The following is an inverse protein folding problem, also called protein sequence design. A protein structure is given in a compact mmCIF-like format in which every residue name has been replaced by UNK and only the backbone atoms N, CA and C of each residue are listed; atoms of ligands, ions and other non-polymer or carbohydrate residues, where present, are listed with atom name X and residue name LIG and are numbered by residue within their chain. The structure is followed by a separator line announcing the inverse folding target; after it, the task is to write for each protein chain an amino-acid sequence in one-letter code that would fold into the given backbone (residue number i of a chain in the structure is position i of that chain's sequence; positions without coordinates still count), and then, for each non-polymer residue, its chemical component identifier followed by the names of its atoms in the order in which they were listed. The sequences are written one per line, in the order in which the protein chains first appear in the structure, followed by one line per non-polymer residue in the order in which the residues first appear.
data_IF_223023272192
#
_entry.id   IF_223023272192
#
_cell.length_a   1.000
_cell.length_b   1.000
_cell.length_c   1.000
_cell.angle_alpha   90.00
_cell.angle_beta   90.00
_cell.angle_gamma   90.00
#
_symmetry.space_group_name_H-M   'P 1'
#
loop_
_entity.id
_entity.type
_entity.pdbx_description
1 polymer ?
#
# COMPACT_ATOMS: atom_id res chain seq x y z
N UNK A 1 -7.25 1.98 14.95
CA UNK A 1 -6.53 0.35 14.71
C UNK A 1 -5.93 0.17 16.62
N UNK A 2 -6.15 -1.22 16.61
CA UNK A 2 -6.08 -1.34 18.23
C UNK A 2 -5.10 -1.84 18.73
N UNK A 3 -4.31 -2.57 17.39
CA UNK A 3 -2.43 -3.14 17.50
C UNK A 3 -1.24 -2.38 18.79
N UNK A 4 -1.01 -3.46 19.23
CA UNK A 4 -0.40 -2.57 20.82
C UNK A 4 1.38 -2.36 19.61
N UNK A 5 2.04 -2.28 18.77
CA UNK A 5 3.01 -1.48 18.39
C UNK A 5 2.97 -0.55 18.29
N UNK A 6 1.42 0.02 17.99
CA UNK A 6 1.00 1.91 17.80
C UNK A 6 1.80 2.34 19.23
N UNK A 7 1.97 2.29 20.20
CA UNK A 7 1.84 2.97 21.68
C UNK A 7 3.86 2.43 21.26
N UNK A 8 4.45 1.96 20.47
CA UNK A 8 5.69 1.77 20.76
C UNK A 8 5.74 2.85 19.66
N UNK A 9 5.29 2.59 18.19
CA UNK A 9 5.54 3.67 17.88
C UNK A 9 5.55 5.25 18.19
N UNK A 10 4.36 5.51 18.68
CA UNK A 10 4.05 6.84 19.75
C UNK A 10 4.95 7.10 20.18
N UNK A 11 5.29 6.07 21.17
CA UNK A 11 6.57 6.60 22.40
C UNK A 11 7.93 7.08 21.79
N UNK A 12 8.37 6.53 20.83
CA UNK A 12 9.53 6.60 20.06
C UNK A 12 9.68 7.78 18.98
N UNK A 13 8.34 8.18 18.05
CA UNK A 13 7.44 9.39 17.89
C UNK A 13 8.14 10.23 18.52
N UNK A 14 7.18 10.22 19.95
CA UNK A 14 7.66 11.23 21.34
C UNK A 14 8.83 11.76 21.38
N UNK A 15 9.44 10.88 21.28
CA UNK A 15 10.80 10.76 21.84
C UNK A 15 12.07 11.65 20.87
N UNK A 16 11.92 11.27 19.68
CA UNK A 16 12.17 12.16 18.62
C UNK A 16 11.67 13.87 18.18
N UNK A 17 10.40 14.34 18.44
CA UNK A 17 9.92 15.28 18.06
C UNK A 17 10.53 16.24 19.34
N UNK A 18 10.79 17.28 18.95
CA UNK A 18 11.31 18.25 19.82
C UNK A 18 10.34 18.98 20.63
N UNK A 19 8.88 18.83 20.40
CA UNK A 19 7.70 19.23 21.30
C UNK A 19 7.55 17.96 22.09
N UNK A 20 8.53 18.50 23.34
CA UNK A 20 7.78 17.70 24.15
C UNK A 20 6.33 18.15 25.21
N UNK A 21 5.42 18.76 24.44
CA UNK A 21 4.28 18.97 24.71
C UNK A 21 3.18 17.40 24.62
N UNK A 22 3.31 16.89 26.21
CA UNK A 22 2.09 15.96 26.82
C UNK A 22 1.01 16.30 26.41
N UNK A 23 0.87 17.45 26.61
CA UNK A 23 -0.61 17.90 26.46
C UNK A 23 -0.96 18.00 24.95
N UNK A 24 -2.48 17.20 25.21
CA UNK A 24 -3.07 17.17 24.05
C UNK A 24 -3.97 18.70 23.63
N UNK A 25 -3.75 18.85 22.35
CA UNK A 25 -4.39 19.54 21.87
C UNK A 25 -5.79 20.47 22.50
N UNK A 26 -5.96 21.68 22.79
CA UNK A 26 -7.23 21.84 23.03
C UNK A 26 -8.59 21.38 22.42
N UNK A 27 -9.66 20.70 22.68
CA UNK A 27 -10.36 20.25 21.60
C UNK A 27 -10.44 19.08 21.01
N UNK A 28 -9.11 18.33 20.83
CA UNK A 28 -8.30 17.26 19.92
C UNK A 28 -9.84 16.14 20.21
N UNK A 29 -10.57 15.56 21.33
CA UNK A 29 -10.93 14.67 21.72
C UNK A 29 -12.61 15.16 21.95
N UNK A 30 -13.31 16.40 21.90
CA UNK A 30 -14.68 16.55 22.12
C UNK A 30 -15.11 16.67 21.28
N UNK A 31 -16.63 15.90 21.69
CA UNK A 31 -17.58 15.99 20.44
C UNK A 31 -17.77 15.15 19.05
N UNK A 32 -16.38 14.11 19.13
CA UNK A 32 -15.99 13.01 17.84
C UNK A 32 -17.35 12.40 17.55
N UNK A 33 -17.66 11.77 16.22
CA UNK A 33 -18.75 11.33 15.67
C UNK A 33 -18.69 9.66 16.62
N UNK A 34 -19.95 9.08 16.62
CA UNK A 34 -20.04 8.00 17.23
C UNK A 34 -19.63 6.83 16.27
N UNK A 35 -19.57 6.71 14.89
CA UNK A 35 -19.16 6.08 14.06
C UNK A 35 -17.68 6.04 13.94
N UNK A 36 -17.20 5.61 14.15
CA UNK A 36 -15.68 4.95 14.53
C UNK A 36 -14.56 5.40 12.80
N UNK A 37 -15.09 4.98 11.60
CA UNK A 37 -14.23 5.70 10.29
C UNK A 37 -14.21 7.24 10.58
N UNK A 38 -15.77 8.07 10.81
CA UNK A 38 -15.60 9.34 10.67
C UNK A 38 -15.05 10.09 12.37
N UNK A 39 -15.29 9.35 12.84
CA UNK A 39 -14.22 9.62 14.27
C UNK A 39 -12.28 9.68 13.89
N UNK A 40 -12.00 8.62 13.36
CA UNK A 40 -10.23 9.01 13.07
C UNK A 40 -10.36 9.47 11.84
N UNK A 41 -11.51 10.28 10.45
CA UNK A 41 -10.88 11.21 10.19
C UNK A 41 -10.53 12.35 10.70
N UNK A 42 -12.02 12.68 12.05
CA UNK A 42 -12.21 14.09 12.62
C UNK A 42 -11.05 14.22 13.23
N UNK A 43 -9.96 13.31 13.92
CA UNK A 43 -8.65 12.87 14.81
C UNK A 43 -7.93 13.49 13.83
N UNK A 44 -7.51 13.01 12.53
CA UNK A 44 -6.65 13.15 11.84
C UNK A 44 -6.40 14.39 11.51
N UNK A 45 -7.94 15.56 10.95
CA UNK A 45 -7.83 16.66 10.51
C UNK A 45 -7.22 17.68 11.68
N UNK A 46 -7.47 17.57 12.93
CA UNK A 46 -7.72 18.48 13.95
C UNK A 46 -5.82 17.55 14.41
N UNK A 47 -5.39 16.64 14.61
CA UNK A 47 -4.47 16.73 14.52
C UNK A 47 -3.12 17.28 13.40
N UNK A 48 -3.65 16.83 12.43
CA UNK A 48 -3.34 18.16 11.50
C UNK A 48 -2.98 19.29 11.74
N UNK A 49 -4.18 20.15 11.95
CA UNK A 49 -4.61 21.53 12.21
C UNK A 49 -3.40 21.96 13.33
N UNK A 50 -3.71 20.86 14.71
CA UNK A 50 -2.60 21.66 15.55
C UNK A 50 -1.50 21.63 15.59
N UNK A 51 -0.28 20.49 14.49
CA UNK A 51 0.64 19.91 14.36
C UNK A 51 1.09 21.01 13.05
N UNK A 52 0.13 21.70 12.47
CA UNK A 52 1.06 22.24 10.83
C UNK A 52 1.54 20.91 10.46
N UNK A 53 1.21 21.40 8.98
CA UNK A 53 1.67 20.86 7.73
C UNK A 53 3.23 19.72 8.05
N UNK A 54 4.08 21.03 8.58
CA UNK A 54 5.78 20.57 8.65
C UNK A 54 5.58 19.17 9.54
N UNK A 55 4.83 20.09 10.75
CA UNK A 55 4.84 18.73 12.06
C UNK A 55 4.00 17.18 11.91
N UNK A 56 2.44 17.35 11.27
CA UNK A 56 1.74 16.02 10.98
C UNK A 56 2.59 15.90 9.82
N UNK A 57 3.39 15.99 8.48
CA UNK A 57 4.74 15.30 7.74
C UNK A 57 5.77 14.52 8.33
N UNK A 58 6.17 15.43 9.70
CA UNK A 58 7.72 14.81 10.51
C UNK A 58 6.90 13.78 11.49
N UNK A 59 5.93 13.21 11.88
CA UNK A 59 5.34 12.17 12.69
C UNK A 59 4.97 11.45 11.95
N UNK A 60 3.80 11.72 10.54
CA UNK A 60 4.12 10.38 9.48
C UNK A 60 5.47 9.86 8.90
N UNK A 61 6.70 10.71 8.91
CA UNK A 61 7.68 10.24 8.56
C UNK A 61 8.61 9.26 9.35
N UNK A 62 8.19 9.60 10.68
CA UNK A 62 8.70 9.49 11.86
C UNK A 62 8.11 7.55 11.82
N UNK A 63 6.86 7.86 11.74
CA UNK A 63 5.85 6.23 11.72
C UNK A 63 6.46 5.31 10.84
N UNK A 64 6.41 5.69 9.54
CA UNK A 64 6.74 5.37 8.39
C UNK A 64 8.31 4.39 8.71
N UNK A 65 9.46 5.22 9.16
CA UNK A 65 10.53 4.85 9.53
C UNK A 65 10.63 3.90 10.17
N UNK A 66 9.48 3.91 11.38
CA UNK A 66 9.80 2.60 12.35
C UNK A 66 9.28 1.49 11.61
N UNK A 67 7.93 1.74 11.48
CA UNK A 67 7.14 0.48 10.88
C UNK A 67 7.97 -0.21 9.66
N UNK A 68 8.64 0.40 8.87
CA UNK A 68 9.67 0.09 7.77
C UNK A 68 10.97 -0.91 7.76
N UNK A 69 11.51 -0.02 9.54
CA UNK A 69 12.28 -0.68 10.06
C UNK A 69 12.03 -2.19 10.77
N UNK A 70 11.08 -2.12 11.48
CA UNK A 70 10.38 -3.32 11.88
C UNK A 70 10.53 -4.14 11.03
N UNK A 71 9.27 -4.26 9.77
CA UNK A 71 9.44 -4.95 8.60
C UNK A 71 10.84 -5.49 8.36
N UNK A 72 11.12 -4.54 8.28
CA UNK A 72 12.96 -4.95 8.01
C UNK A 72 13.67 -5.74 8.43
N UNK A 73 13.73 -6.09 9.97
CA UNK A 73 13.94 -6.64 10.80
C UNK A 73 13.58 -8.25 10.83
N UNK A 74 11.79 -8.27 11.24
CA UNK A 74 11.41 -9.18 10.86
C UNK A 74 11.73 -10.06 9.81
N UNK A 75 11.82 -9.82 8.71
CA UNK A 75 12.27 -10.05 7.02
C UNK A 75 13.56 -10.49 7.14
N UNK A 76 14.88 -9.91 7.53
CA UNK A 76 16.31 -10.73 7.87
C UNK A 76 16.18 -11.37 8.14
N UNK A 77 15.37 -11.60 9.72
CA UNK A 77 15.64 -12.62 10.93
C UNK A 77 14.80 -13.90 10.18
N UNK A 78 13.98 -13.32 9.06
CA UNK A 78 13.41 -14.83 8.80
C UNK A 78 14.11 -15.54 7.37
N UNK A 79 15.37 -14.81 7.30
CA UNK A 79 15.81 -14.75 6.14
C UNK A 79 15.50 -14.65 4.89
N UNK A 80 15.14 -13.39 4.77
CA UNK A 80 14.64 -12.79 2.91
C UNK A 80 15.56 -11.15 3.33
N UNK A 81 16.37 -11.02 2.44
CA UNK A 81 17.00 -9.61 2.32
C UNK A 81 16.39 -9.08 0.93
N UNK A 82 15.95 -8.04 0.75
CA UNK A 82 15.84 -7.29 -0.23
C UNK A 82 16.65 -6.21 -0.79
N UNK A 83 17.63 -6.87 -1.99
CA UNK A 83 18.09 -5.55 -2.78
C UNK A 83 17.41 -3.92 -2.62
N UNK A 84 16.36 -4.01 -3.09
CA UNK A 84 15.89 -2.76 -3.47
C UNK A 84 13.72 -2.45 -2.32
N UNK A 85 14.46 -1.29 -1.75
CA UNK A 85 13.10 -0.99 -0.90
C UNK A 85 12.10 0.16 -1.89
N UNK A 86 11.10 -0.27 -2.86
CA UNK A 86 10.54 1.06 -3.29
C UNK A 86 9.51 1.50 -2.89
N UNK A 87 9.73 2.96 -3.30
CA UNK A 87 8.58 4.12 -2.42
C UNK A 87 7.60 4.32 -3.51
N UNK A 88 6.13 4.30 -2.51
CA UNK A 88 5.01 4.30 -3.85
C UNK A 88 5.12 5.76 -4.38
N UNK A 89 5.63 6.94 -2.93
CA UNK A 89 5.17 7.95 -3.00
C UNK A 89 6.38 9.19 -4.06
N UNK A 90 7.15 8.02 -4.26
CA UNK A 90 8.20 8.75 -5.22
C UNK A 90 7.88 8.31 -6.82
N UNK A 91 6.44 7.59 -7.14
CA UNK A 91 6.21 7.08 -8.40
C UNK A 91 5.24 8.25 -8.86
N UNK A 92 4.57 8.87 -7.79
CA UNK A 92 3.97 10.25 -8.22
C UNK A 92 4.82 11.57 -8.13
N UNK A 93 5.35 11.83 -6.80
CA UNK A 93 6.51 13.03 -6.66
C UNK A 93 7.50 12.97 -8.31
N UNK A 94 7.77 12.01 -8.83
CA UNK A 94 8.94 11.82 -10.60
C UNK A 94 8.04 12.06 -11.38
N UNK A 95 7.11 11.94 -11.13
CA UNK A 95 6.17 12.03 -12.25
C UNK A 95 5.75 10.80 -13.19
N UNK A 96 6.03 9.55 -13.06
CA UNK A 96 5.83 8.02 -13.50
C UNK A 96 4.34 7.74 -13.72
N UNK A 97 3.70 8.27 -12.63
CA UNK A 97 2.23 8.38 -12.98
C UNK A 97 1.72 9.11 -13.93
N UNK A 98 1.47 10.33 -14.24
CA UNK A 98 1.27 10.87 -14.88
C UNK A 98 2.34 10.50 -16.84
N UNK A 99 3.02 10.20 -16.74
CA UNK A 99 3.71 10.05 -17.99
C UNK A 99 3.09 8.57 -18.43
N UNK A 100 2.49 7.80 -17.79
CA UNK A 100 2.02 6.47 -17.72
C UNK A 100 0.92 6.69 -18.40
N UNK A 101 0.12 7.62 -17.86
CA UNK A 101 -1.43 8.14 -18.13
C UNK A 101 -1.36 8.56 -20.00
N UNK A 102 -0.07 9.85 -19.56
CA UNK A 102 -0.25 10.22 -21.13
C UNK A 102 0.52 9.44 -21.71
N UNK A 103 1.14 8.21 -21.78
CA UNK A 103 1.87 7.18 -22.81
C UNK A 103 0.34 6.50 -23.27
N UNK A 104 -0.61 6.32 -22.50
CA UNK A 104 -1.82 5.47 -22.77
C UNK A 104 -2.88 6.27 -23.63
N UNK A 105 -2.77 7.88 -23.54
CA UNK A 105 -3.85 8.82 -24.01
C UNK A 105 -3.33 8.78 -25.80
N UNK A 106 -2.01 8.85 -25.67
CA UNK A 106 -1.26 8.95 -26.65
C UNK A 106 -1.68 7.56 -27.52
N UNK A 107 -1.02 6.36 -26.87
CA UNK A 107 -1.70 5.11 -28.13
C UNK A 107 -3.34 5.15 -28.22
N UNK A 108 -4.14 5.96 -28.01
CA UNK A 108 -5.46 6.18 -28.18
C UNK A 108 -6.59 5.02 -27.07
N UNK A 109 -5.74 4.15 -25.98
CA UNK A 109 -6.82 3.33 -25.18
C UNK A 109 -7.21 4.24 -24.06
N UNK A 110 -7.49 5.13 -23.88
CA UNK A 110 -8.06 5.80 -22.90
C UNK A 110 -9.50 6.32 -22.92
N UNK A 111 -10.60 7.09 -22.24
CA UNK A 111 -11.60 7.29 -23.05
C UNK A 111 -12.08 7.86 -21.78
N UNK A 112 -12.84 9.27 -22.03
CA UNK A 112 -13.77 9.70 -20.84
C UNK A 112 -15.44 9.53 -20.84
N UNK A 113 -15.72 9.59 -19.73
CA UNK A 113 -17.37 8.81 -19.41
C UNK A 113 -17.65 9.33 -17.80
N UNK A 114 -18.25 9.85 -17.49
CA UNK A 114 -18.99 10.16 -16.04
C UNK A 114 -18.26 11.07 -15.46
N UNK A 115 -17.18 11.97 -16.05
CA UNK A 115 -16.57 13.16 -15.72
C UNK A 115 -14.85 12.00 -15.06
N UNK A 116 -14.70 10.65 -15.30
CA UNK A 116 -13.82 9.92 -15.03
C UNK A 116 -12.97 9.61 -16.25
N UNK A 117 -11.69 9.27 -16.18
CA UNK A 117 -10.78 8.77 -17.63
C UNK A 117 -10.95 7.23 -17.11
N UNK A 118 -10.99 6.82 -18.43
CA UNK A 118 -11.10 5.36 -18.74
C UNK A 118 -9.93 4.50 -19.38
N UNK A 119 -9.22 3.30 -19.41
CA UNK A 119 -8.58 2.47 -19.67
C UNK A 119 -9.43 1.33 -20.62
N UNK A 120 -9.17 1.45 -21.84
CA UNK A 120 -9.88 0.08 -22.10
C UNK A 120 -9.43 -1.26 -22.25
N UNK A 121 -9.19 -1.51 -21.09
CA UNK A 121 -8.46 -2.66 -20.43
C UNK A 121 -9.24 -3.99 -21.02
N UNK A 122 -10.38 -4.33 -21.92
CA UNK A 122 -10.76 -5.27 -22.25
C UNK A 122 -10.33 -5.50 -23.75
N UNK A 123 -9.73 -4.24 -24.72
CA UNK A 123 -9.04 -4.34 -25.80
C UNK A 123 -7.22 -5.58 -25.68
N UNK A 124 -7.19 -5.45 -24.43
CA UNK A 124 -5.91 -6.38 -23.92
C UNK A 124 -6.67 -7.63 -23.08
N UNK A 125 -7.78 -7.86 -23.45
CA UNK A 125 -8.20 -9.32 -22.61
C UNK A 125 -8.58 -9.22 -21.05
N UNK A 126 -8.83 -8.12 -20.43
CA UNK A 126 -8.89 -7.69 -18.93
C UNK A 126 -10.82 -7.86 -19.49
N UNK A 127 -11.80 -8.14 -18.03
CA UNK A 127 -13.04 -8.44 -17.72
C UNK A 127 -13.79 -7.06 -18.35
N UNK A 128 -13.44 -5.93 -17.87
CA UNK A 128 -14.26 -4.60 -18.29
C UNK A 128 -13.12 -3.42 -18.62
N UNK A 129 -13.41 -2.59 -18.60
CA UNK A 129 -12.60 -1.36 -18.84
C UNK A 129 -12.28 -0.43 -17.46
N UNK A 130 -11.17 0.10 -16.74
CA UNK A 130 -10.76 0.40 -16.01
C UNK A 130 -10.69 2.00 -15.57
N UNK A 131 -11.37 2.49 -14.58
CA UNK A 131 -11.14 4.07 -14.26
C UNK A 131 -9.42 4.03 -14.16
N UNK A 132 -8.98 5.03 -14.18
CA UNK A 132 -7.43 5.44 -14.27
C UNK A 132 -7.09 6.67 -12.93
N UNK A 133 -8.09 7.19 -14.15
CA UNK A 133 -8.40 8.89 -13.21
C UNK A 133 -9.80 8.97 -13.02
N UNK A 134 -10.32 9.31 -11.54
CA UNK A 134 -11.47 9.69 -10.92
C UNK A 134 -12.01 10.95 -11.44
N UNK A 135 -13.28 10.74 -11.00
CA UNK A 135 -13.96 12.20 -11.36
C UNK A 135 -13.94 13.66 -10.70
N UNK A 136 -12.84 13.08 -9.69
CA UNK A 136 -12.43 14.39 -9.09
C UNK A 136 -10.76 14.42 -8.96
N UNK A 137 -10.51 14.26 -10.12
CA UNK A 137 -8.99 14.44 -11.07
C UNK A 137 -7.88 13.14 -10.36
N UNK A 138 -8.04 12.39 -9.28
CA UNK A 138 -7.28 11.96 -8.44
C UNK A 138 -7.12 9.78 -9.69
N UNK A 139 -5.75 10.08 -9.43
CA UNK A 139 -5.20 8.59 -10.15
C UNK A 139 -5.83 7.44 -9.13
N UNK A 140 -6.07 6.76 -9.53
CA UNK A 140 -6.39 5.02 -9.07
C UNK A 140 -5.20 4.59 -8.76
N UNK A 141 -5.61 3.72 -7.93
CA UNK A 141 -4.73 2.45 -7.67
C UNK A 141 -3.81 1.45 -8.43
N UNK A 142 -5.03 1.48 -9.09
CA UNK A 142 -5.02 0.34 -10.42
C UNK A 142 -3.65 1.60 -11.93
N UNK A 143 -3.52 3.00 -11.52
CA UNK A 143 -2.53 3.54 -12.53
C UNK A 143 -1.48 3.53 -12.10
N UNK A 144 -1.65 3.59 -10.43
CA UNK A 144 0.31 3.90 -10.22
C UNK A 144 0.36 2.21 -10.51
N UNK A 145 -0.16 0.91 -10.19
CA UNK A 145 0.26 -0.01 -10.87
C UNK A 145 0.69 -0.48 -11.66
N UNK A 146 0.32 0.17 -12.90
CA UNK A 146 0.61 0.39 -14.31
C UNK A 146 2.24 0.81 -14.27
N UNK A 147 1.79 2.08 -13.85
CA UNK A 147 3.39 3.04 -13.96
C UNK A 147 4.29 2.23 -13.26
N UNK A 148 4.09 1.54 -12.14
CA UNK A 148 5.32 0.85 -11.30
C UNK A 148 5.73 -0.39 -11.84
N UNK A 149 4.86 -0.60 -12.59
CA UNK A 149 4.75 -2.25 -13.84
C UNK A 149 5.84 -2.01 -14.85
N UNK A 150 5.71 -0.59 -15.57
CA UNK A 150 6.03 -0.23 -16.35
C UNK A 150 7.80 0.60 -15.87
N UNK A 151 7.72 0.98 -14.90
CA UNK A 151 9.30 1.54 -14.27
C UNK A 151 10.10 0.46 -13.76
N UNK A 152 9.14 -0.52 -13.61
CA UNK A 152 10.44 -1.84 -13.49
C UNK A 152 10.74 -2.32 -14.55
N UNK A 153 9.56 -2.57 -15.83
CA UNK A 153 10.74 -2.93 -17.42
C UNK A 153 11.56 -1.69 -17.71
N UNK A 154 11.33 -0.28 -17.27
CA UNK A 154 12.14 0.46 -17.96
C UNK A 154 13.73 0.54 -17.06
N UNK A 155 13.87 0.05 -16.32
CA UNK A 155 14.75 -0.50 -15.36
C UNK A 155 16.10 -1.54 -16.13
N UNK A 156 14.92 -2.12 -17.11
CA UNK A 156 15.84 -3.23 -18.12
C UNK A 156 15.66 -4.54 -18.00
N UNK A 157 14.66 -4.83 -16.67
CA UNK A 157 14.32 -6.46 -15.97
C UNK A 157 13.76 -6.88 -17.33
N UNK A 158 14.24 -7.81 -18.21
CA UNK A 158 13.42 -8.70 -18.91
C UNK A 158 12.16 -9.60 -18.85
N UNK A 159 12.01 -9.93 -17.31
CA UNK A 159 10.72 -10.50 -16.72
C UNK A 159 10.77 -9.86 -15.59
N UNK A 160 9.32 -9.70 -15.08
CA UNK A 160 8.73 -9.35 -13.97
C UNK A 160 8.38 -11.00 -12.92
N UNK A 161 8.28 -11.13 -11.91
CA UNK A 161 8.04 -11.96 -11.26
C UNK A 161 7.35 -11.17 -10.17
N UNK A 162 5.96 -11.40 -9.56
CA UNK A 162 5.07 -11.04 -8.65
C UNK A 162 4.93 -12.10 -7.83
N UNK A 163 4.53 -12.24 -6.56
CA UNK A 163 4.21 -12.92 -5.54
C UNK A 163 2.72 -12.48 -5.40
N UNK A 164 1.63 -13.07 -5.24
CA UNK A 164 0.26 -11.91 -4.74
C UNK A 164 -0.78 -13.19 -3.61
N UNK A 165 -1.24 -12.60 -2.80
CA UNK A 165 -2.39 -13.63 -2.26
C UNK A 165 -3.23 -14.43 -3.33
N UNK A 166 -3.66 -15.60 -3.56
CA UNK A 166 -4.85 -16.12 -4.34
C UNK A 166 -5.77 -15.19 -4.30
N UNK A 167 -6.43 -14.76 -3.74
CA UNK A 167 -7.47 -14.23 -3.66
C UNK A 167 -7.48 -12.67 -4.73
N UNK A 168 -5.88 -12.25 -5.03
CA UNK A 168 -5.82 -11.67 -6.41
C UNK A 168 -6.10 -12.03 -7.47
N UNK A 169 -6.32 -13.46 -8.09
CA UNK A 169 -6.00 -14.04 -9.51
C UNK A 169 -6.75 -13.26 -10.59
N UNK A 170 -7.88 -12.80 -10.15
CA UNK A 170 -8.94 -11.73 -11.07
C UNK A 170 -7.95 -10.14 -11.68
N UNK A 171 -7.25 -9.79 -10.92
CA UNK A 171 -6.29 -8.85 -10.62
C UNK A 171 -5.00 -9.04 -11.96
N UNK A 172 -4.74 -10.39 -12.23
CA UNK A 172 -3.81 -10.47 -13.32
C UNK A 172 -4.56 -9.73 -14.73
N UNK A 173 -5.00 -10.33 -15.36
CA UNK A 173 -5.33 -9.81 -16.81
C UNK A 173 -5.54 -8.31 -16.80
N UNK A 174 -5.82 -7.08 -15.88
CA UNK A 174 -6.01 -6.18 -16.17
C UNK A 174 -4.36 -5.43 -15.53
N UNK A 175 -3.18 -5.81 -15.37
CA UNK A 175 -2.01 -5.32 -14.87
C UNK A 175 -0.99 -5.83 -16.39
N UNK A 176 -1.49 -7.02 -16.62
CA UNK A 176 -0.38 -7.44 -18.09
C UNK A 176 -1.14 -6.30 -19.37
N UNK A 177 -2.95 -6.24 -19.12
CA UNK A 177 -3.66 -4.95 -20.36
C UNK A 177 -2.91 -3.77 -20.00
N UNK A 178 -2.31 -3.15 -18.97
CA UNK A 178 -1.59 -1.77 -18.66
C UNK A 178 0.16 -2.38 -19.47
N UNK A 179 0.34 -3.53 -19.18
CA UNK A 179 1.75 -3.24 -19.25
C UNK A 179 2.01 -3.23 -21.03
N UNK A 180 1.12 -4.17 -21.57
CA UNK A 180 0.89 -4.68 -22.92
C UNK A 180 0.18 -3.18 -23.86
N UNK A 181 -0.62 -2.18 -23.22
CA UNK A 181 -1.36 -0.98 -23.39
C UNK A 181 0.32 0.27 -23.92
N UNK A 182 1.09 -0.41 -22.60
CA UNK A 182 2.63 0.64 -22.45
C UNK A 182 3.49 0.30 -23.38
N UNK A 183 3.15 -1.09 -24.24
CA UNK A 183 4.14 -1.46 -25.39
C UNK A 183 4.89 -2.89 -25.28
N UNK A 184 4.77 -2.95 -23.54
CA UNK A 184 5.36 -4.18 -23.25
C UNK A 184 4.54 -5.58 -23.67
N UNK A 185 5.53 -6.42 -23.41
CA UNK A 185 4.77 -7.76 -23.66
C UNK A 185 4.11 -8.07 -22.65
N UNK A 186 2.33 -8.58 -22.96
CA UNK A 186 2.39 -9.19 -21.68
C UNK A 186 2.65 -10.53 -20.75
N UNK A 187 3.43 -11.31 -21.54
CA UNK A 187 4.43 -12.27 -21.05
C UNK A 187 5.66 -11.71 -20.47
N UNK A 188 5.66 -10.37 -20.21
CA UNK A 188 6.71 -9.82 -19.43
C UNK A 188 6.71 -10.30 -17.85
N UNK A 189 5.31 -10.30 -17.67
CA UNK A 189 4.83 -10.55 -16.21
C UNK A 189 3.97 -11.78 -16.33
N UNK A 190 5.32 -12.52 -14.72
CA UNK A 190 4.70 -13.80 -14.27
C UNK A 190 3.97 -13.35 -12.82
N UNK A 191 3.17 -14.27 -12.34
CA UNK A 191 2.45 -13.79 -11.49
C UNK A 191 2.31 -15.44 -10.66
N UNK A 192 2.92 -15.71 -9.04
CA UNK A 192 2.28 -16.54 -8.37
C UNK A 192 1.54 -16.38 -7.57
N UNK A 193 0.24 -17.32 -7.82
CA UNK A 193 -0.27 -17.09 -6.56
C UNK A 193 -0.01 -17.57 -5.05
N UNK A 194 0.17 -17.64 -4.17
CA UNK A 194 0.40 -17.73 -2.64
C UNK A 194 -1.13 -18.49 -2.11
N UNK A 195 -1.15 -19.81 -1.52
CA UNK A 195 -2.58 -20.12 -1.03
C UNK A 195 -2.92 -19.79 0.60
N UNK A 196 -3.92 -19.06 1.06
CA UNK A 196 -4.03 -19.02 2.23
C UNK A 196 -3.67 -20.12 3.55
N UNK A 197 -2.84 -20.00 4.64
CA UNK A 197 -2.45 -20.94 5.65
C UNK A 197 -3.19 -20.63 6.42
N UNK A 198 -3.31 -21.80 7.06
CA UNK A 198 -4.37 -22.15 8.46
C UNK A 198 -3.51 -22.39 9.89
N UNK A 199 -3.19 -21.87 11.12
CA UNK A 199 -2.39 -22.28 11.72
C UNK A 199 -3.37 -23.43 12.78
N UNK A 200 -2.59 -24.09 13.32
CA UNK A 200 -3.30 -25.12 14.46
C UNK A 200 -1.96 -25.36 15.89
N UNK A 201 -3.00 -24.67 16.68
CA UNK A 201 -2.35 -24.90 17.90
C UNK A 201 -2.98 -26.11 18.95
N UNK A 202 -2.20 -27.40 19.21
CA UNK A 202 -3.10 -28.19 19.94
C UNK A 202 -3.78 -29.32 19.14
N UNK A 203 -4.16 -29.20 17.96
CA UNK A 203 -4.85 -29.38 17.03
C UNK A 203 -6.12 -28.79 16.77
N UNK A 204 -6.43 -27.15 17.17
CA UNK A 204 -6.74 -26.45 16.93
C UNK A 204 -7.22 -25.72 16.06
N UNK A 205 -7.61 -24.91 15.07
CA UNK A 205 -7.49 -23.69 14.35
C UNK A 205 -7.59 -22.56 15.24
N UNK A 206 -6.26 -21.76 14.89
CA UNK A 206 -6.38 -20.40 15.67
C UNK A 206 -7.43 -19.69 14.97
N UNK A 207 -7.68 -18.90 15.55
CA UNK A 207 -8.74 -17.89 15.02
C UNK A 207 -7.06 -16.43 15.04
N UNK A 208 -7.96 -15.66 13.83
CA UNK A 208 -7.15 -14.40 13.80
C UNK A 208 -8.08 -13.85 12.95
N UNK A 209 -8.04 -12.46 13.45
CA UNK A 209 -9.06 -11.38 14.07
C UNK A 209 -8.42 -9.73 13.10
N UNK A 210 -8.42 -9.29 12.00
CA UNK A 210 -8.06 -8.15 11.57
C UNK A 210 -8.23 -6.90 12.53
N UNK A 211 -9.49 -7.06 12.42
CA UNK A 211 -10.80 -6.34 13.58
C UNK A 211 -10.66 -5.83 14.71
N UNK A 212 -10.07 -6.78 15.65
CA UNK A 212 -9.56 -6.74 16.84
C UNK A 212 -8.13 -6.26 16.86
N UNK A 213 -7.34 -6.73 15.82
CA UNK A 213 -5.67 -6.86 15.99
C UNK A 213 -5.14 -7.72 16.62
N UNK A 214 -6.28 -9.02 16.65
CA UNK A 214 -5.36 -10.14 16.87
C UNK A 214 -4.95 -11.28 15.77
N UNK A 215 -3.89 -11.00 15.86
CA UNK A 215 -2.92 -11.90 14.81
C UNK A 215 -1.84 -12.51 15.30
N UNK A 216 -1.28 -13.77 14.45
CA UNK A 216 0.15 -14.16 14.73
C UNK A 216 0.80 -13.04 13.73
N UNK A 217 1.66 -12.52 14.43
CA UNK A 217 2.75 -12.32 13.97
C UNK A 217 4.16 -12.70 13.30
N UNK A 218 4.64 -12.69 12.41
CA UNK A 218 5.68 -13.36 11.47
C UNK A 218 6.67 -13.80 12.95
N UNK A 219 7.01 -12.76 13.62
CA UNK A 219 8.44 -12.49 14.48
C UNK A 219 8.17 -13.62 15.72
N UNK A 220 6.11 -13.78 16.17
CA UNK A 220 6.01 -14.38 17.28
C UNK A 220 6.02 -15.79 16.61
N UNK A 221 5.78 -16.44 15.51
CA UNK A 221 5.97 -18.02 14.77
C UNK A 221 6.96 -18.33 14.63
N UNK A 222 7.94 -17.32 14.33
CA UNK A 222 9.18 -17.55 13.97
C UNK A 222 9.69 -18.00 15.82
N UNK A 223 9.44 -16.96 16.05
CA UNK A 223 10.70 -17.71 17.82
C UNK A 223 9.52 -18.71 18.45
N UNK A 224 8.47 -19.47 17.75
CA UNK A 224 7.92 -20.63 17.87
C UNK A 224 8.56 -22.13 17.78
N UNK A 225 8.52 -21.53 16.42
CA UNK A 225 8.66 -23.19 15.66
C UNK A 225 9.99 -23.01 14.86
N UNK A 226 11.03 -21.80 14.41
CA UNK A 226 12.23 -21.82 14.17
C UNK A 226 12.02 -21.26 12.81
N UNK A 227 13.01 -21.41 12.08
CA UNK A 227 13.38 -20.78 10.66
C UNK A 227 13.43 -21.78 9.53
N UNK A 228 13.23 -22.72 10.11
CA UNK A 228 13.58 -24.07 9.36
C UNK A 228 12.57 -24.60 8.40
#
# INVERSE_FOLDING_TARGET
YQGDYIKDIAAQVASKTAQQSTDLPPGLLDDLPDDADAQLDELIERARAALSEAGFDAVLQLAIENILADIREDLAEFGVEYDEWFSEKSLTSTGVVQRTLDLLAEQGVTYEKDGAVWFRATDYGDEKDRVVVRENGRTTYFASDIAYHLNKRERGFGRLLDVWGADHHGYIPRVRAGLEATGQSADCLDVELVQFVALFENGKKMQMSTRSGEFVTLRELRHEVGND
#
